data_IF_085718669456
#
_entry.id   IF_085718669456
#
_cell.length_a   1.000
_cell.length_b   1.000
_cell.length_c   1.000
_cell.angle_alpha   90.00
_cell.angle_beta   90.00
_cell.angle_gamma   90.00
#
_symmetry.space_group_name_H-M   'P 1'
#
loop_
_entity.id
_entity.type
_entity.pdbx_description
1 polymer ?
2 non-polymer ?
3 non-polymer ?
4 water ?
#
# COMPACT_ATOMS: atom_id res chain seq x y z
N UNK A 1 -18.64 -10.19 -11.86
CA UNK A 1 -19.52 -9.27 -11.11
C UNK A 1 -18.68 -8.10 -10.59
N UNK A 2 -18.92 -7.64 -9.35
CA UNK A 2 -18.17 -6.49 -8.86
C UNK A 2 -16.70 -6.91 -8.70
N UNK A 3 -15.94 -6.02 -8.10
CA UNK A 3 -14.60 -6.36 -7.57
C UNK A 3 -14.84 -6.63 -6.10
N UNK A 4 -14.06 -7.53 -5.51
CA UNK A 4 -14.14 -7.80 -4.08
C UNK A 4 -13.08 -6.98 -3.34
N UNK A 5 -13.47 -6.43 -2.21
CA UNK A 5 -12.57 -5.59 -1.39
C UNK A 5 -12.71 -5.93 0.08
N UNK A 6 -11.64 -5.76 0.84
CA UNK A 6 -11.61 -5.90 2.31
C UNK A 6 -11.05 -4.62 2.91
N UNK A 7 -11.68 -4.14 3.96
CA UNK A 7 -11.10 -3.13 4.86
C UNK A 7 -9.95 -3.71 5.71
N UNK A 8 -8.88 -2.94 5.81
CA UNK A 8 -7.71 -3.40 6.57
C UNK A 8 -6.79 -2.24 6.96
N UNK A 9 -5.95 -2.47 7.94
CA UNK A 9 -4.79 -1.63 8.26
C UNK A 9 -3.51 -2.40 7.99
N UNK A 10 -2.43 -1.66 7.79
CA UNK A 10 -1.10 -2.26 7.67
C UNK A 10 -0.19 -1.71 8.76
N UNK A 11 0.71 -2.54 9.29
CA UNK A 11 1.84 -2.06 10.12
C UNK A 11 3.13 -2.69 9.61
N UNK A 12 4.22 -1.93 9.62
CA UNK A 12 5.55 -2.41 9.20
C UNK A 12 6.07 -3.40 10.27
N UNK A 13 7.17 -4.04 9.93
CA UNK A 13 7.68 -5.14 10.79
C UNK A 13 8.27 -4.55 12.08
N UNK A 14 8.36 -3.24 12.21
CA UNK A 14 8.69 -2.57 13.51
C UNK A 14 7.45 -2.10 14.20
N UNK A 15 6.28 -2.51 13.72
CA UNK A 15 4.97 -2.25 14.27
C UNK A 15 4.71 -0.74 14.23
N UNK A 16 5.21 -0.08 13.18
CA UNK A 16 4.79 1.32 12.88
C UNK A 16 3.50 1.30 12.07
N UNK A 17 2.55 2.11 12.48
CA UNK A 17 1.27 2.39 11.86
C UNK A 17 1.45 3.44 10.77
N UNK A 18 0.49 3.45 9.84
CA UNK A 18 0.50 4.41 8.69
C UNK A 18 -0.61 5.44 8.89
N UNK A 19 -0.23 6.70 8.72
CA UNK A 19 -1.14 7.87 8.89
C UNK A 19 -0.97 8.79 7.68
N UNK A 20 -1.95 9.68 7.45
CA UNK A 20 -1.84 10.71 6.39
C UNK A 20 -0.78 11.76 6.76
N UNK A 21 -0.06 12.27 5.75
CA UNK A 21 1.01 13.28 5.88
C UNK A 21 0.68 14.35 4.84
N UNK A 22 -0.33 15.16 5.13
CA UNK A 22 -0.91 16.05 4.09
C UNK A 22 -1.76 15.21 3.16
N UNK A 23 -2.24 15.76 2.02
CA UNK A 23 -3.24 15.05 1.23
C UNK A 23 -2.78 13.91 0.32
N UNK A 24 -1.50 13.85 -0.01
CA UNK A 24 -1.02 12.87 -1.03
C UNK A 24 0.28 12.13 -0.58
N UNK A 25 0.41 12.02 0.71
CA UNK A 25 1.50 11.19 1.29
C UNK A 25 1.04 10.50 2.55
N UNK A 26 1.62 9.32 2.81
CA UNK A 26 1.48 8.61 4.09
C UNK A 26 2.81 8.70 4.83
N UNK A 27 2.75 8.62 6.14
CA UNK A 27 3.97 8.48 6.97
C UNK A 27 3.75 7.35 7.98
N UNK A 28 4.85 6.84 8.53
CA UNK A 28 4.82 5.69 9.43
C UNK A 28 5.35 6.14 10.81
N UNK A 29 4.60 5.81 11.80
CA UNK A 29 5.05 6.13 13.17
C UNK A 29 4.48 5.11 14.12
N UNK A 30 5.23 4.99 15.22
CA UNK A 30 4.83 4.21 16.38
C UNK A 30 3.60 4.86 16.99
N UNK A 31 2.51 4.13 17.08
CA UNK A 31 1.19 4.55 17.60
C UNK A 31 0.69 3.48 18.53
N UNK A 32 0.04 3.91 19.61
CA UNK A 32 -0.66 3.01 20.51
C UNK A 32 -1.66 3.90 21.25
N UNK A 33 -2.76 3.31 21.71
CA UNK A 33 -3.77 3.97 22.56
C UNK A 33 -4.74 4.82 21.75
N UNK A 34 -5.03 6.03 22.23
CA UNK A 34 -6.05 6.94 21.65
C UNK A 34 -5.65 7.32 20.22
N UNK A 35 -4.36 7.58 19.98
CA UNK A 35 -3.84 8.07 18.67
C UNK A 35 -4.02 7.00 17.58
N UNK A 36 -4.39 5.77 17.95
CA UNK A 36 -4.64 4.64 17.01
C UNK A 36 -5.59 5.10 15.89
N UNK A 37 -6.66 5.81 16.26
CA UNK A 37 -7.74 6.26 15.35
C UNK A 37 -7.15 7.03 14.16
N UNK A 38 -5.94 7.58 14.29
CA UNK A 38 -5.29 8.38 13.22
C UNK A 38 -4.89 7.46 12.06
N UNK A 39 -4.73 6.15 12.29
CA UNK A 39 -4.16 5.26 11.25
C UNK A 39 -5.10 5.16 10.05
N UNK A 40 -4.53 5.00 8.86
CA UNK A 40 -5.31 4.92 7.62
C UNK A 40 -5.91 3.52 7.54
N UNK A 41 -7.15 3.50 7.12
CA UNK A 41 -7.86 2.27 6.77
C UNK A 41 -7.89 2.13 5.26
N UNK A 42 -7.37 1.01 4.80
CA UNK A 42 -7.36 0.69 3.38
C UNK A 42 -8.60 -0.07 2.98
N UNK A 43 -9.02 0.11 1.75
CA UNK A 43 -9.85 -0.85 1.03
C UNK A 43 -8.94 -1.58 0.06
N UNK A 44 -8.62 -2.83 0.36
CA UNK A 44 -7.74 -3.68 -0.48
C UNK A 44 -8.63 -4.39 -1.46
N UNK A 45 -8.51 -4.06 -2.74
CA UNK A 45 -9.27 -4.70 -3.84
C UNK A 45 -8.43 -5.85 -4.42
N UNK A 46 -9.09 -6.96 -4.76
CA UNK A 46 -8.42 -8.13 -5.34
C UNK A 46 -8.62 -8.04 -6.86
N UNK A 47 -7.60 -7.71 -7.62
CA UNK A 47 -7.74 -7.18 -8.99
C UNK A 47 -7.21 -8.18 -10.02
N UNK A 48 -7.44 -7.88 -11.29
CA UNK A 48 -6.88 -8.67 -12.42
C UNK A 48 -5.36 -8.58 -12.41
N UNK A 49 -4.70 -9.71 -12.67
CA UNK A 49 -3.24 -9.75 -12.80
C UNK A 49 -2.70 -11.16 -12.61
N UNK A 50 -1.44 -11.37 -12.97
CA UNK A 50 -0.70 -12.63 -12.72
C UNK A 50 -0.73 -12.97 -11.21
N UNK A 51 -1.04 -14.22 -10.88
CA UNK A 51 -1.38 -14.64 -9.51
C UNK A 51 -0.79 -16.03 -9.29
N UNK A 52 -0.27 -16.27 -8.10
CA UNK A 52 0.18 -17.61 -7.63
C UNK A 52 -0.26 -17.78 -6.17
N UNK A 53 0.03 -18.90 -5.54
CA UNK A 53 -0.46 -19.12 -4.16
C UNK A 53 -0.04 -17.96 -3.27
N UNK A 54 1.17 -17.48 -3.44
CA UNK A 54 1.78 -16.55 -2.45
C UNK A 54 1.90 -15.12 -2.99
N UNK A 55 1.49 -14.89 -4.25
CA UNK A 55 1.57 -13.59 -4.97
C UNK A 55 0.17 -13.20 -5.47
N UNK A 56 -0.45 -12.21 -4.84
CA UNK A 56 -1.88 -11.88 -5.06
C UNK A 56 -1.95 -10.44 -5.53
N UNK A 57 -2.45 -10.14 -6.73
CA UNK A 57 -2.47 -8.75 -7.21
C UNK A 57 -3.59 -8.00 -6.50
N UNK A 58 -3.25 -6.83 -5.91
CA UNK A 58 -4.24 -6.01 -5.16
C UNK A 58 -4.08 -4.55 -5.58
N UNK A 59 -5.12 -3.77 -5.32
CA UNK A 59 -5.06 -2.31 -5.28
C UNK A 59 -5.29 -1.89 -3.84
N UNK A 60 -4.68 -0.79 -3.48
CA UNK A 60 -4.79 -0.21 -2.14
C UNK A 60 -5.40 1.18 -2.24
N UNK A 61 -6.71 1.25 -2.04
CA UNK A 61 -7.45 2.49 -1.93
C UNK A 61 -7.62 2.90 -0.49
N UNK A 62 -7.80 4.16 -0.20
CA UNK A 62 -8.12 4.64 1.16
C UNK A 62 -9.61 4.46 1.37
N UNK A 63 -9.99 3.90 2.50
CA UNK A 63 -11.43 3.56 2.72
C UNK A 63 -12.31 4.81 2.54
N UNK A 64 -13.31 4.63 1.67
CA UNK A 64 -14.38 5.59 1.28
C UNK A 64 -13.75 6.91 0.81
N UNK A 65 -12.59 6.80 0.16
CA UNK A 65 -11.95 7.95 -0.54
C UNK A 65 -11.65 7.50 -1.95
N UNK A 66 -11.70 8.43 -2.89
CA UNK A 66 -11.31 8.12 -4.28
C UNK A 66 -9.82 8.41 -4.41
N UNK A 67 -9.03 7.69 -3.62
CA UNK A 67 -7.57 7.85 -3.59
C UNK A 67 -6.93 6.48 -3.52
N UNK A 68 -5.93 6.23 -4.34
CA UNK A 68 -5.27 4.92 -4.47
C UNK A 68 -3.79 5.18 -4.38
N UNK A 69 -3.08 4.23 -3.76
CA UNK A 69 -1.61 4.17 -3.95
C UNK A 69 -1.32 3.80 -5.39
N UNK A 70 -0.27 4.42 -5.92
CA UNK A 70 0.05 4.46 -7.37
C UNK A 70 1.57 4.52 -7.56
N UNK A 71 2.11 3.74 -8.50
CA UNK A 71 3.55 3.72 -8.78
C UNK A 71 3.75 4.38 -10.14
N UNK A 72 4.49 5.47 -10.13
CA UNK A 72 4.77 6.21 -11.39
C UNK A 72 6.23 6.63 -11.38
N UNK A 73 6.74 6.93 -12.59
CA UNK A 73 8.06 7.57 -12.64
C UNK A 73 7.88 9.03 -12.27
N UNK A 74 8.71 9.51 -11.36
CA UNK A 74 8.74 10.94 -11.00
C UNK A 74 10.19 11.37 -11.03
N UNK A 75 10.45 12.51 -11.71
CA UNK A 75 11.82 12.99 -11.98
C UNK A 75 12.67 11.75 -12.31
N UNK A 76 12.15 10.87 -13.16
CA UNK A 76 12.85 9.67 -13.71
C UNK A 76 13.05 8.54 -12.69
N UNK A 77 12.34 8.47 -11.57
CA UNK A 77 12.50 7.33 -10.62
C UNK A 77 11.13 6.69 -10.35
N UNK A 78 11.01 5.35 -10.13
CA UNK A 78 9.76 4.74 -9.63
C UNK A 78 9.48 5.36 -8.26
N UNK A 79 8.29 5.94 -8.09
CA UNK A 79 7.88 6.55 -6.81
C UNK A 79 6.46 6.11 -6.48
N UNK A 80 6.16 6.23 -5.20
CA UNK A 80 4.82 5.97 -4.62
C UNK A 80 4.09 7.28 -4.53
N UNK A 81 2.90 7.36 -5.08
CA UNK A 81 2.02 8.54 -4.94
C UNK A 81 0.64 8.08 -4.49
N UNK A 82 -0.13 9.02 -3.95
CA UNK A 82 -1.58 8.88 -3.73
C UNK A 82 -2.21 9.57 -4.92
N UNK A 83 -3.05 8.89 -5.65
CA UNK A 83 -3.61 9.43 -6.90
C UNK A 83 -5.13 9.44 -6.75
N UNK A 84 -5.75 10.58 -7.10
CA UNK A 84 -7.22 10.79 -7.17
C UNK A 84 -7.80 10.09 -8.41
N UNK A 85 -9.00 9.48 -8.30
CA UNK A 85 -9.68 8.86 -9.44
C UNK A 85 -11.15 9.27 -9.47
N UNK A 86 -11.81 8.97 -10.57
CA UNK A 86 -13.25 9.27 -10.70
C UNK A 86 -14.01 8.33 -9.80
N UNK A 87 -14.72 8.79 -8.76
CA UNK A 87 -15.35 7.88 -7.81
C UNK A 87 -16.46 7.05 -8.42
N UNK A 88 -16.90 7.43 -9.61
CA UNK A 88 -17.96 6.65 -10.31
C UNK A 88 -17.40 5.33 -10.87
N UNK A 89 -16.10 5.24 -11.11
CA UNK A 89 -15.52 4.18 -11.95
C UNK A 89 -14.63 3.24 -11.11
N UNK A 90 -14.45 3.54 -9.82
CA UNK A 90 -13.49 2.81 -8.94
C UNK A 90 -14.20 2.37 -7.69
N UNK A 91 -13.83 1.24 -7.05
CA UNK A 91 -12.80 0.37 -7.58
C UNK A 91 -13.33 -0.44 -8.76
N UNK A 92 -12.43 -1.07 -9.47
CA UNK A 92 -12.84 -1.97 -10.58
C UNK A 92 -11.91 -3.15 -10.59
N UNK A 93 -12.36 -4.21 -11.25
CA UNK A 93 -11.55 -5.45 -11.27
C UNK A 93 -10.28 -5.22 -12.10
N UNK A 94 -10.38 -4.56 -13.24
CA UNK A 94 -9.25 -4.29 -14.15
C UNK A 94 -8.63 -2.93 -13.81
N UNK A 95 -7.92 -2.87 -12.68
CA UNK A 95 -7.23 -1.61 -12.30
C UNK A 95 -6.04 -1.43 -13.21
N UNK A 96 -5.73 -0.19 -13.56
CA UNK A 96 -4.56 0.14 -14.36
C UNK A 96 -3.29 -0.29 -13.62
N UNK A 97 -2.22 -0.60 -14.34
CA UNK A 97 -1.04 -1.29 -13.75
C UNK A 97 -0.36 -0.45 -12.68
N UNK A 98 -0.35 0.88 -12.79
CA UNK A 98 0.29 1.76 -11.79
C UNK A 98 -0.37 1.52 -10.43
N UNK A 99 -1.60 1.00 -10.36
CA UNK A 99 -2.34 0.86 -9.08
C UNK A 99 -2.10 -0.53 -8.48
N UNK A 100 -1.46 -1.45 -9.23
CA UNK A 100 -1.45 -2.86 -8.81
C UNK A 100 -0.15 -3.15 -8.05
N UNK A 101 -0.32 -3.83 -6.92
CA UNK A 101 0.78 -4.38 -6.09
C UNK A 101 0.60 -5.87 -6.05
N UNK A 102 1.72 -6.58 -6.14
CA UNK A 102 1.73 -8.00 -5.81
C UNK A 102 1.92 -8.14 -4.30
N UNK A 103 0.89 -8.60 -3.63
CA UNK A 103 0.92 -8.86 -2.19
C UNK A 103 1.52 -10.25 -2.03
N UNK A 104 2.70 -10.31 -1.45
CA UNK A 104 3.56 -11.51 -1.41
C UNK A 104 3.69 -11.93 0.04
N UNK A 105 3.33 -13.18 0.34
CA UNK A 105 3.56 -13.80 1.66
C UNK A 105 5.04 -14.18 1.75
N UNK A 106 5.75 -13.63 2.74
CA UNK A 106 7.19 -13.94 3.01
C UNK A 106 7.40 -14.04 4.53
N UNK A 107 7.79 -15.24 4.99
CA UNK A 107 8.12 -15.59 6.39
C UNK A 107 7.13 -14.90 7.34
N UNK A 108 5.84 -15.24 7.20
CA UNK A 108 4.74 -14.87 8.12
C UNK A 108 4.47 -13.36 8.04
N UNK A 109 4.97 -12.69 7.01
CA UNK A 109 4.70 -11.26 6.76
C UNK A 109 4.17 -11.07 5.33
N UNK A 110 4.01 -9.80 4.96
CA UNK A 110 3.59 -9.41 3.61
C UNK A 110 4.61 -8.43 3.07
N UNK A 111 4.83 -8.52 1.77
CA UNK A 111 5.55 -7.46 1.05
C UNK A 111 4.60 -7.04 -0.07
N UNK A 112 4.68 -5.81 -0.48
CA UNK A 112 3.85 -5.27 -1.56
C UNK A 112 4.78 -4.76 -2.65
N UNK A 113 4.97 -5.61 -3.66
CA UNK A 113 5.80 -5.26 -4.83
C UNK A 113 4.99 -4.47 -5.86
N UNK A 114 5.56 -3.44 -6.43
CA UNK A 114 4.91 -2.78 -7.59
C UNK A 114 4.74 -3.77 -8.76
N UNK A 115 3.55 -4.00 -9.30
CA UNK A 115 3.35 -4.83 -10.52
C UNK A 115 4.06 -4.09 -11.65
N UNK A 116 4.00 -2.77 -11.71
CA UNK A 116 4.57 -1.92 -12.80
C UNK A 116 6.09 -1.99 -12.76
N UNK A 117 6.71 -1.94 -11.58
CA UNK A 117 8.16 -1.82 -11.41
C UNK A 117 8.60 -3.02 -10.57
N UNK A 118 8.99 -4.14 -11.21
CA UNK A 118 9.46 -5.32 -10.49
C UNK A 118 10.61 -4.98 -9.55
N UNK A 119 10.54 -5.59 -8.37
CA UNK A 119 11.52 -5.50 -7.27
C UNK A 119 11.61 -4.12 -6.65
N UNK A 120 10.56 -3.32 -6.81
CA UNK A 120 10.30 -2.07 -6.06
C UNK A 120 9.11 -2.36 -5.11
N UNK A 121 9.26 -1.95 -3.87
CA UNK A 121 8.36 -2.36 -2.76
C UNK A 121 7.89 -1.16 -1.98
N UNK A 122 6.66 -1.24 -1.49
CA UNK A 122 6.21 -0.28 -0.46
C UNK A 122 7.19 -0.42 0.72
N UNK A 123 7.72 0.70 1.17
CA UNK A 123 8.82 0.75 2.15
C UNK A 123 8.53 1.81 3.20
N UNK A 124 9.09 1.56 4.40
CA UNK A 124 9.18 2.61 5.40
C UNK A 124 10.62 2.77 5.85
N UNK A 125 10.91 3.91 6.43
CA UNK A 125 12.19 4.15 7.14
C UNK A 125 12.14 3.61 8.57
N UNK A 126 13.33 3.37 9.15
CA UNK A 126 13.43 3.05 10.58
C UNK A 126 13.09 4.28 11.43
N UNK A 127 13.47 5.47 10.98
CA UNK A 127 13.11 6.71 11.70
C UNK A 127 11.60 6.92 11.77
N UNK A 128 11.16 7.59 12.83
CA UNK A 128 9.74 7.95 13.11
C UNK A 128 9.31 9.09 12.17
N UNK A 129 8.04 9.08 11.77
CA UNK A 129 7.33 10.19 11.09
C UNK A 129 7.95 10.53 9.73
N UNK A 130 8.40 9.53 8.97
CA UNK A 130 8.98 9.73 7.63
C UNK A 130 8.01 9.14 6.61
N UNK A 131 8.07 9.59 5.35
CA UNK A 131 7.14 9.15 4.32
C UNK A 131 7.19 7.63 4.09
N UNK A 132 6.04 7.08 3.73
CA UNK A 132 5.99 5.76 3.07
C UNK A 132 6.44 5.99 1.62
N UNK A 133 7.25 5.10 1.07
CA UNK A 133 7.85 5.35 -0.24
C UNK A 133 7.99 4.05 -1.00
N UNK A 134 8.32 4.14 -2.28
CA UNK A 134 8.62 2.97 -3.13
C UNK A 134 10.13 2.81 -3.20
N UNK A 135 10.66 1.79 -2.53
CA UNK A 135 12.10 1.52 -2.42
C UNK A 135 12.49 0.36 -3.32
N UNK A 136 13.72 0.39 -3.83
CA UNK A 136 14.28 -0.67 -4.69
C UNK A 136 15.18 -1.63 -3.92
N UNK A 137 15.19 -1.57 -2.58
CA UNK A 137 16.16 -2.34 -1.76
C UNK A 137 15.45 -3.17 -0.69
N UNK A 138 15.65 -4.50 -0.73
CA UNK A 138 15.26 -5.46 0.34
C UNK A 138 16.53 -5.93 1.07
N UNK A 139 16.40 -6.22 2.38
CA UNK A 139 17.49 -6.75 3.22
C UNK A 139 18.40 -5.65 3.75
N UNK A 140 18.06 -4.38 3.48
CA UNK A 140 18.84 -3.21 3.91
C UNK A 140 18.26 -2.58 5.16
N UNK A 141 18.54 -1.30 5.38
CA UNK A 141 17.99 -0.54 6.55
C UNK A 141 16.48 -0.32 6.38
N UNK A 142 16.02 -0.03 5.16
CA UNK A 142 14.57 0.27 4.99
C UNK A 142 13.73 -0.99 5.14
N UNK A 143 12.48 -0.81 5.57
CA UNK A 143 11.56 -1.88 5.96
C UNK A 143 10.62 -2.14 4.78
N UNK A 144 10.49 -3.39 4.36
CA UNK A 144 9.61 -3.81 3.22
C UNK A 144 8.60 -4.88 3.63
N UNK A 145 8.53 -5.20 4.93
CA UNK A 145 7.69 -6.30 5.48
C UNK A 145 6.54 -5.71 6.32
N UNK A 146 5.34 -6.26 6.19
CA UNK A 146 4.12 -5.81 6.90
C UNK A 146 3.32 -6.99 7.45
N UNK A 147 2.49 -6.67 8.43
CA UNK A 147 1.29 -7.44 8.82
C UNK A 147 0.06 -6.63 8.45
N UNK A 148 -1.05 -7.35 8.31
CA UNK A 148 -2.35 -6.82 7.87
C UNK A 148 -3.39 -7.14 8.94
N UNK A 149 -4.21 -6.16 9.31
CA UNK A 149 -5.36 -6.35 10.24
C UNK A 149 -6.65 -6.19 9.44
N UNK A 150 -7.61 -7.09 9.65
CA UNK A 150 -8.94 -7.05 8.99
C UNK A 150 -9.89 -6.28 9.89
N UNK A 151 -10.26 -5.08 9.43
CA UNK A 151 -11.18 -4.11 10.09
C UNK A 151 -12.64 -4.45 9.72
N UNK A 152 -13.60 -4.12 10.60
CA UNK A 152 -15.06 -4.18 10.30
C UNK A 152 -15.37 -3.31 9.07
X LIG B 1 -16.00 -4.24 -12.08
X LIG B 1 -17.04 -3.39 -12.61
X LIG B 1 -16.32 -5.63 -12.34
X LIG B 1 -14.74 -3.89 -12.71
X LIG B 1 -15.92 -4.04 -10.66
X LIG C 1 -5.43 5.98 -17.57
X LIG C 1 -6.12 5.95 -16.29
X LIG C 1 -6.35 5.56 -18.59
X LIG C 1 -4.98 7.32 -17.83
X LIG C 1 -4.30 5.08 -17.57
X LIG D 1 -2.06 -13.28 4.62
X LIG D 1 -2.30 -15.25 5.72
X LIG D 1 -1.75 -15.47 4.46
X LIG D 1 -3.12 -13.68 8.16
X LIG D 1 -3.41 -12.64 9.05
X LIG D 1 -3.42 -11.40 8.47
X LIG D 1 -2.92 -13.15 6.95
X LIG D 1 -2.48 -13.86 5.81
X LIG D 1 -1.62 -14.26 3.81
X LIG D 1 -3.07 -11.45 6.81
X LIG E 1 -0.58 -10.60 9.60
X LIG E 1 -0.40 -12.57 10.70
X LIG E 1 -1.03 -11.63 11.51
X LIG E 1 0.72 -13.83 8.30
X LIG E 1 1.19 -14.14 7.00
X LIG E 1 1.28 -13.07 6.16
X LIG E 1 0.46 -12.53 8.37
X LIG E 1 -0.13 -11.90 9.50
X LIG E 1 -1.14 -10.44 10.82
X LIG E 1 0.78 -11.63 6.94
#
# INVERSE_FOLDING_TARGET
>A
APVRSLNCTLRDSQQKSLVMSGPYELKALHLQGQDMEQQVVFSMSFVQGEESNDKIPVALGLKEKNLYLSCVLKDDKPTLQLESVDPKNYPKKKMEKRFVFNKIEINNKLEFESAQFPNWYISTSQAENMPVFLGGTKGGQDITDFTMQFVSS
>B hetero
1 SO4 S O1 O2 O3 O4
>C hetero
1 SO4 S O1 O2 O3 O4
>D hetero
1 K34 N1 N3 C4 N C C1 C2 C3 N2 S
>E hetero
1 K34 N1 N3 C4 N C C1 C2 C3 N2 S
#
